data_IF_475909937448
#
_entry.id   IF_475909937448
#
_cell.length_a   1.000
_cell.length_b   1.000
_cell.length_c   1.000
_cell.angle_alpha   90.00
_cell.angle_beta   90.00
_cell.angle_gamma   90.00
#
_symmetry.space_group_name_H-M   'P 1'
#
loop_
_entity.id
_entity.type
_entity.pdbx_description
1 polymer ?
#
# COMPACT_ATOMS: atom_id res chain seq x y z
N UNK A 1 -13.35 53.73 -10.68
CA UNK A 1 -12.18 53.98 -11.56
C UNK A 1 -11.37 52.39 -12.34
N UNK A 2 -11.70 52.57 -13.63
CA UNK A 2 -10.75 53.03 -14.79
C UNK A 2 -9.36 51.98 -14.58
N UNK A 3 -9.38 50.84 -16.01
CA UNK A 3 -9.37 51.64 -17.32
C UNK A 3 -7.26 51.55 -17.51
N UNK A 4 -6.67 51.09 -18.58
CA UNK A 4 -7.19 50.35 -19.83
C UNK A 4 -6.01 49.59 -20.55
N UNK A 5 -6.40 49.39 -21.25
CA UNK A 5 -5.60 47.79 -22.23
C UNK A 5 -4.37 48.82 -23.84
N UNK A 6 -3.27 48.30 -23.83
CA UNK A 6 -2.61 48.81 -24.87
C UNK A 6 -2.09 49.65 -25.72
N UNK A 7 -1.28 50.08 -26.73
CA UNK A 7 -1.02 49.07 -27.62
C UNK A 7 0.66 49.05 -27.56
N UNK A 8 1.77 48.36 -28.30
CA UNK A 8 1.92 48.27 -29.58
C UNK A 8 2.95 48.81 -30.33
N UNK A 9 3.36 48.23 -31.61
CA UNK A 9 3.95 48.67 -33.06
C UNK A 9 5.01 50.36 -33.01
N UNK A 10 6.31 49.41 -33.48
CA UNK A 10 6.89 50.12 -34.93
C UNK A 10 7.58 51.34 -34.76
N UNK A 11 9.48 51.55 -34.89
CA UNK A 11 9.52 52.16 -36.13
C UNK A 11 11.19 51.71 -36.53
N UNK A 12 11.58 51.84 -37.65
CA UNK A 12 12.92 51.65 -38.18
C UNK A 12 12.78 53.13 -39.37
N UNK A 13 14.71 53.78 -39.31
CA UNK A 13 14.53 54.46 -40.51
C UNK A 13 15.76 54.55 -40.61
N UNK A 14 16.55 54.80 -41.98
CA UNK A 14 17.74 55.22 -42.66
C UNK A 14 19.23 54.52 -42.49
N UNK A 15 19.82 54.53 -43.69
CA UNK A 15 19.96 54.52 -44.57
C UNK A 15 21.43 56.07 -44.70
N UNK A 16 22.25 56.03 -45.77
CA UNK A 16 21.47 56.46 -47.37
C UNK A 16 23.05 55.93 -48.00
N UNK A 17 22.48 55.89 -49.81
CA UNK A 17 23.11 56.48 -50.90
C UNK A 17 24.60 55.67 -51.72
N UNK A 18 24.88 55.64 -52.02
CA UNK A 18 24.28 55.81 -53.91
C UNK A 18 24.20 54.62 -54.62
N UNK A 19 24.32 54.55 -56.27
CA UNK A 19 24.72 55.98 -57.11
C UNK A 19 23.84 55.21 -59.18
N UNK A 20 23.93 56.18 -59.78
CA UNK A 20 23.40 55.95 -61.35
C UNK A 20 24.64 56.87 -61.67
N UNK A 21 24.87 56.58 -63.34
CA UNK A 21 24.27 56.64 -64.32
C UNK A 21 24.45 55.40 -65.42
N UNK A 22 24.08 55.38 -66.95
CA UNK A 22 24.17 54.50 -67.65
C UNK A 22 24.86 54.40 -68.63
N UNK A 23 24.74 53.22 -69.79
CA UNK A 23 24.63 53.40 -71.28
C UNK A 23 24.44 51.57 -71.73
N UNK A 24 24.41 51.58 -73.03
CA UNK A 24 23.59 50.53 -73.80
C UNK A 24 24.64 49.30 -74.38
N UNK A 25 24.42 48.48 -75.32
CA UNK A 25 23.69 46.94 -74.80
C UNK A 25 24.28 45.82 -75.58
N UNK A 26 23.88 45.21 -75.50
CA UNK A 26 24.26 42.89 -76.09
C UNK A 26 25.10 42.36 -75.75
N UNK A 27 25.30 41.35 -75.83
CA UNK A 27 24.43 39.83 -75.49
C UNK A 27 25.40 39.00 -75.19
N UNK A 28 23.98 38.10 -74.28
CA UNK A 28 24.68 36.62 -73.43
C UNK A 28 25.78 36.30 -72.89
N UNK A 29 26.06 35.44 -72.07
CA UNK A 29 25.40 34.06 -72.00
C UNK A 29 24.71 33.59 -70.54
N UNK A 30 24.01 32.74 -70.73
CA UNK A 30 23.26 31.93 -68.93
C UNK A 30 24.38 31.24 -68.35
N UNK A 31 25.20 31.02 -67.19
CA UNK A 31 25.38 30.13 -67.13
C UNK A 31 24.49 29.43 -66.29
N UNK A 32 24.69 27.35 -66.65
CA UNK A 32 23.98 26.64 -66.34
C UNK A 32 23.82 26.96 -64.70
N UNK A 33 22.22 26.62 -64.44
CA UNK A 33 21.84 26.45 -62.77
C UNK A 33 22.14 24.73 -62.22
N UNK A 34 23.11 24.44 -61.27
CA UNK A 34 23.66 23.78 -61.13
C UNK A 34 22.58 22.82 -60.00
N UNK A 35 21.62 22.04 -60.64
CA UNK A 35 20.62 21.20 -59.85
C UNK A 35 21.86 20.85 -59.05
N UNK A 36 20.62 20.62 -57.83
CA UNK A 36 21.19 19.98 -56.37
C UNK A 36 21.37 18.22 -56.64
N UNK A 37 21.95 17.89 -56.25
CA UNK A 37 21.12 15.93 -56.28
C UNK A 37 20.38 15.73 -55.11
N UNK A 38 19.09 15.31 -55.44
CA UNK A 38 18.41 15.40 -54.14
C UNK A 38 18.58 13.35 -53.73
N UNK A 39 18.54 13.42 -52.44
CA UNK A 39 19.80 12.67 -51.98
C UNK A 39 18.65 11.20 -52.68
N UNK A 40 18.97 9.78 -53.12
CA UNK A 40 17.95 8.93 -53.30
C UNK A 40 17.47 8.48 -52.71
N UNK A 41 18.94 7.89 -51.61
CA UNK A 41 17.82 7.50 -50.22
C UNK A 41 16.57 7.71 -49.49
N UNK A 42 16.05 9.01 -50.32
CA UNK A 42 14.88 9.41 -49.64
C UNK A 42 13.68 8.78 -50.14
N UNK A 43 14.00 8.80 -51.36
CA UNK A 43 12.98 7.73 -52.05
C UNK A 43 12.59 5.97 -52.25
N UNK A 44 13.19 5.42 -51.70
CA UNK A 44 13.36 4.62 -51.16
C UNK A 44 12.62 3.80 -49.99
N UNK A 45 13.19 5.48 -49.34
CA UNK A 45 12.32 4.99 -47.66
C UNK A 45 10.56 4.99 -48.07
N UNK A 46 10.43 5.75 -48.79
CA UNK A 46 8.83 5.91 -48.68
C UNK A 46 7.78 4.34 -48.70
N UNK A 47 8.67 4.00 -50.63
CA UNK A 47 8.01 2.61 -50.72
C UNK A 47 8.44 1.63 -49.58
N UNK A 48 9.89 1.47 -49.37
CA UNK A 48 10.39 0.38 -48.40
C UNK A 48 9.18 0.57 -47.12
N UNK A 49 9.45 1.79 -46.54
CA UNK A 49 8.60 1.63 -45.34
C UNK A 49 7.05 1.35 -44.90
N UNK A 50 6.57 2.07 -46.00
CA UNK A 50 5.14 1.55 -45.74
C UNK A 50 4.69 -0.28 -45.94
N UNK A 51 5.53 -0.99 -46.33
CA UNK A 51 5.37 -2.34 -45.87
C UNK A 51 5.87 -2.39 -44.73
N UNK A 52 7.12 -2.10 -44.08
CA UNK A 52 7.33 -2.47 -42.87
C UNK A 52 6.17 -2.12 -41.54
N UNK A 53 5.92 -0.53 -41.97
CA UNK A 53 4.83 -0.12 -40.76
C UNK A 53 3.19 -0.90 -41.29
N UNK A 54 3.31 -1.76 -42.44
CA UNK A 54 1.90 -2.39 -42.55
C UNK A 54 2.26 -4.12 -41.95
N UNK A 55 3.39 -4.56 -42.07
CA UNK A 55 3.89 -5.68 -41.24
C UNK A 55 3.66 -5.47 -39.80
N UNK A 56 4.01 -4.23 -39.66
CA UNK A 56 4.03 -4.22 -37.64
C UNK A 56 2.48 -3.87 -37.26
N UNK A 57 1.75 -3.29 -37.84
CA UNK A 57 0.00 -2.64 -37.63
C UNK A 57 -0.35 -4.63 -38.47
N UNK A 58 0.17 -5.28 -39.03
CA UNK A 58 -0.53 -6.82 -38.99
C UNK A 58 0.34 -7.32 -37.37
N UNK A 59 0.97 -7.51 -37.38
CA UNK A 59 1.94 -7.95 -36.55
C UNK A 59 0.76 -7.85 -34.85
N UNK A 60 0.91 -6.72 -34.63
CA UNK A 60 -0.08 -5.72 -33.94
C UNK A 60 -1.25 -6.49 -33.88
N UNK A 61 -2.66 -6.55 -34.78
CA UNK A 61 -3.45 -6.85 -34.87
C UNK A 61 -3.74 -8.47 -34.85
N UNK A 62 -2.73 -8.91 -35.14
CA UNK A 62 -2.40 -10.44 -34.76
C UNK A 62 -2.48 -10.63 -33.59
N UNK A 63 -1.54 -10.10 -32.83
CA UNK A 63 -1.66 -10.31 -31.56
C UNK A 63 -2.98 -10.29 -30.61
N UNK A 64 -4.16 -9.07 -31.60
CA UNK A 64 -4.75 -8.82 -30.42
C UNK A 64 -5.91 -10.19 -30.72
N UNK A 65 -6.10 -10.22 -32.45
CA UNK A 65 -7.23 -11.13 -32.48
C UNK A 65 -6.86 -12.98 -32.21
N UNK A 66 -5.55 -12.93 -32.52
CA UNK A 66 -5.58 -14.73 -32.32
C UNK A 66 -4.93 -14.71 -30.80
N UNK A 67 -5.08 -13.83 -29.84
CA UNK A 67 -5.21 -13.85 -28.54
C UNK A 67 -6.34 -14.16 -28.17
N UNK A 68 -7.53 -13.97 -28.85
CA UNK A 68 -9.08 -14.23 -27.95
C UNK A 68 -9.04 -15.76 -27.13
N UNK A 69 -8.86 -15.65 -25.65
CA UNK A 69 -9.04 -16.87 -25.35
C UNK A 69 -10.18 -17.82 -25.54
N UNK A 70 -10.13 -19.34 -25.78
CA UNK A 70 -11.49 -20.17 -25.96
C UNK A 70 -11.53 -20.69 -24.76
N UNK A 71 -12.72 -21.50 -24.58
CA UNK A 71 -13.84 -22.35 -23.71
C UNK A 71 -12.76 -22.67 -22.98
N UNK A 72 -11.63 -23.56 -23.31
CA UNK A 72 -10.81 -24.47 -22.42
C UNK A 72 -10.00 -23.19 -21.72
N UNK A 73 -9.37 -22.18 -22.27
CA UNK A 73 -8.29 -21.53 -21.59
C UNK A 73 -8.81 -20.55 -20.72
N UNK A 74 -10.48 -20.34 -20.40
CA UNK A 74 -11.88 -19.96 -19.32
C UNK A 74 -11.61 -21.00 -18.37
N UNK A 75 -11.75 -22.49 -18.93
CA UNK A 75 -12.01 -23.40 -18.32
C UNK A 75 -11.05 -23.83 -17.17
N UNK A 76 -9.49 -23.97 -18.17
CA UNK A 76 -8.52 -24.14 -17.21
C UNK A 76 -7.86 -23.09 -16.26
N UNK A 77 -8.57 -21.56 -16.18
CA UNK A 77 -8.11 -20.38 -15.50
C UNK A 77 -9.16 -20.63 -14.13
N UNK A 78 -10.84 -21.28 -14.66
CA UNK A 78 -11.44 -21.81 -13.47
C UNK A 78 -10.91 -22.72 -12.33
N UNK A 79 -10.28 -23.79 -13.13
CA UNK A 79 -9.50 -25.10 -12.70
C UNK A 79 -8.74 -24.42 -11.67
N UNK A 80 -7.81 -23.90 -11.87
CA UNK A 80 -6.68 -23.27 -11.38
C UNK A 80 -7.04 -22.35 -9.97
N UNK A 81 -8.40 -21.32 -10.15
CA UNK A 81 -9.18 -21.04 -8.81
C UNK A 81 -9.88 -21.85 -8.20
N UNK A 82 -10.21 -23.08 -8.64
CA UNK A 82 -11.15 -24.11 -7.97
C UNK A 82 -9.88 -24.93 -7.31
N UNK A 83 -8.98 -25.11 -7.36
CA UNK A 83 -7.79 -25.57 -6.77
C UNK A 83 -6.76 -24.37 -5.24
N UNK A 84 -7.01 -23.26 -6.21
CA UNK A 84 -6.70 -21.98 -4.97
C UNK A 84 -8.12 -21.31 -4.22
N UNK A 85 -8.65 -21.62 -3.63
CA UNK A 85 -9.36 -21.09 -2.48
C UNK A 85 -8.26 -20.39 -2.08
N UNK A 86 -8.07 -18.71 -2.38
CA UNK A 86 -7.35 -18.13 -1.34
C UNK A 86 -8.29 -17.85 -0.41
N UNK A 87 -9.60 -17.43 -0.53
CA UNK A 87 -10.40 -17.02 0.34
C UNK A 87 -10.05 -17.91 1.86
N UNK A 88 -10.15 -19.35 1.81
CA UNK A 88 -10.42 -20.62 2.92
C UNK A 88 -8.48 -19.96 3.35
N UNK A 89 -7.68 -19.71 2.68
CA UNK A 89 -6.22 -19.89 2.77
C UNK A 89 -6.03 -18.29 3.82
N UNK A 90 -6.48 -17.43 3.58
CA UNK A 90 -6.54 -15.98 4.20
C UNK A 90 -7.76 -16.44 5.20
N UNK A 91 -8.80 -16.38 4.83
CA UNK A 91 -9.54 -16.88 6.33
C UNK A 91 -9.19 -17.21 7.07
N UNK A 92 -8.31 -18.77 6.89
CA UNK A 92 -7.31 -19.16 7.87
C UNK A 92 -6.58 -17.98 9.04
N UNK A 93 -5.86 -17.76 8.29
CA UNK A 93 -4.88 -16.42 8.84
C UNK A 93 -5.43 -15.35 9.07
N UNK A 94 -6.52 -14.98 9.15
CA UNK A 94 -7.49 -14.43 10.31
C UNK A 94 -8.33 -15.02 11.50
N UNK A 95 -8.25 -15.91 10.83
CA UNK A 95 -9.11 -17.26 11.99
C UNK A 95 -8.47 -17.82 13.00
N UNK A 96 -8.19 -17.12 14.02
CA UNK A 96 -7.99 -17.32 15.22
C UNK A 96 -7.32 -18.48 16.01
N UNK A 97 -6.42 -19.45 14.76
CA UNK A 97 -5.75 -20.24 14.99
C UNK A 97 -4.23 -20.55 14.60
N UNK A 98 -3.86 -19.67 13.95
CA UNK A 98 -2.24 -19.15 13.32
C UNK A 98 -1.31 -18.97 14.29
N UNK A 99 -0.68 -19.30 15.27
CA UNK A 99 0.30 -19.22 15.89
C UNK A 99 1.58 -18.93 15.78
N UNK A 100 1.66 -18.59 14.14
CA UNK A 100 2.82 -18.16 13.80
C UNK A 100 3.07 -17.09 12.72
N UNK A 101 3.90 -16.57 13.04
CA UNK A 101 3.79 -15.00 11.73
C UNK A 101 4.76 -15.99 10.52
N UNK A 102 5.23 -16.74 10.24
CA UNK A 102 5.69 -17.90 9.63
C UNK A 102 4.78 -18.36 8.83
N UNK A 103 3.44 -19.17 9.08
CA UNK A 103 2.55 -19.56 8.45
C UNK A 103 1.51 -17.97 7.52
N UNK A 104 1.76 -16.78 8.07
CA UNK A 104 0.88 -16.01 7.49
C UNK A 104 2.38 -15.62 6.25
N UNK A 105 3.38 -15.53 6.41
CA UNK A 105 4.19 -15.06 5.14
C UNK A 105 4.10 -16.65 4.44
N UNK A 106 4.27 -17.74 5.09
CA UNK A 106 3.23 -19.08 3.89
C UNK A 106 2.26 -18.98 3.00
N UNK A 107 0.79 -18.41 3.36
CA UNK A 107 -0.06 -17.93 3.08
C UNK A 107 -0.09 -17.52 1.93
N UNK A 108 0.69 -15.94 2.20
CA UNK A 108 1.25 -14.92 1.52
C UNK A 108 2.16 -15.38 -0.06
N UNK A 109 3.06 -15.93 0.32
CA UNK A 109 3.67 -16.36 -0.47
C UNK A 109 3.19 -17.62 -1.64
N UNK A 110 2.21 -18.29 -1.14
CA UNK A 110 1.54 -19.10 -1.94
C UNK A 110 0.23 -18.50 -2.81
N UNK A 111 -0.13 -17.13 -2.38
CA UNK A 111 -1.34 -16.63 -2.46
C UNK A 111 -0.62 -15.27 -3.75
N UNK A 112 0.58 -14.81 -3.64
CA UNK A 112 1.43 -14.25 -4.36
C UNK A 112 1.67 -15.17 -5.67
N UNK A 113 2.46 -16.51 -5.63
CA UNK A 113 2.22 -17.16 -6.73
C UNK A 113 1.34 -17.72 -7.35
N UNK A 114 -0.11 -17.89 -6.73
CA UNK A 114 -1.21 -18.33 -7.09
C UNK A 114 -1.72 -16.79 -8.60
N UNK A 115 -1.37 -15.70 -8.15
CA UNK A 115 -1.46 -14.39 -8.68
C UNK A 115 -0.65 -14.46 -10.13
N UNK A 116 0.45 -14.88 -9.50
CA UNK A 116 1.42 -14.80 -11.32
C UNK A 116 1.28 -16.46 -11.66
N UNK A 117 0.95 -17.23 -11.03
CA UNK A 117 0.29 -18.22 -12.26
C UNK A 117 -0.71 -17.59 -12.98
N UNK A 118 -1.74 -16.97 -12.29
CA UNK A 118 -3.57 -16.81 -13.24
C UNK A 118 -3.08 -16.04 -14.05
N UNK A 119 -1.97 -14.40 -13.33
CA UNK A 119 -1.79 -13.49 -14.52
C UNK A 119 -0.95 -14.10 -16.30
N UNK A 120 -0.72 -14.98 -15.64
CA UNK A 120 -0.16 -15.99 -17.19
C UNK A 120 -0.90 -16.66 -17.72
N UNK A 121 -2.48 -16.74 -17.47
CA UNK A 121 -3.33 -17.49 -17.76
C UNK A 121 -3.67 -16.69 -19.30
N UNK A 122 -4.15 -17.47 -20.34
CA UNK A 122 -4.31 -16.91 -21.47
C UNK A 122 -5.72 -16.13 -21.23
N UNK A 123 -6.40 -16.47 -20.74
CA UNK A 123 -8.00 -16.37 -19.84
C UNK A 123 -8.03 -14.38 -19.85
N UNK A 124 -6.70 -14.42 -18.97
CA UNK A 124 -6.55 -12.79 -18.98
C UNK A 124 -6.22 -12.12 -19.85
N UNK A 125 -6.34 -12.43 -21.25
CA UNK A 125 -6.63 -11.49 -22.05
C UNK A 125 -7.53 -11.25 -22.94
N UNK A 126 -9.01 -11.82 -22.28
CA UNK A 126 -9.77 -11.13 -22.55
C UNK A 126 -10.32 -9.98 -21.29
N UNK A 127 -10.76 -8.67 -22.35
CA UNK A 127 -10.68 -7.36 -21.14
C UNK A 127 -11.49 -7.19 -19.83
N UNK A 128 -12.70 -8.43 -20.07
CA UNK A 128 -13.61 -8.03 -19.19
C UNK A 128 -12.95 -9.29 -17.79
N UNK A 129 -12.69 -10.33 -18.55
CA UNK A 129 -11.75 -11.11 -17.22
C UNK A 129 -10.53 -10.50 -16.64
N UNK A 130 -9.93 -9.54 -17.82
CA UNK A 130 -8.59 -9.12 -17.13
C UNK A 130 -9.07 -8.12 -15.83
N UNK A 131 -10.22 -7.17 -16.56
CA UNK A 131 -10.79 -6.34 -15.24
C UNK A 131 -11.35 -6.67 -13.96
N UNK A 132 -11.62 -7.82 -14.25
CA UNK A 132 -12.37 -8.88 -13.01
C UNK A 132 -10.68 -9.00 -11.97
N UNK A 133 -10.16 -9.64 -12.83
CA UNK A 133 -8.76 -10.01 -12.07
C UNK A 133 -7.98 -8.48 -11.37
N UNK A 134 -7.91 -7.85 -12.20
CA UNK A 134 -7.21 -6.76 -12.02
C UNK A 134 -7.93 -6.04 -10.35
N UNK A 135 -9.19 -6.19 -10.55
CA UNK A 135 -9.91 -5.74 -9.09
C UNK A 135 -9.65 -6.73 -7.71
N UNK A 136 -9.06 -8.26 -8.20
CA UNK A 136 -9.24 -9.76 -7.43
C UNK A 136 -7.45 -9.18 -6.87
N UNK A 137 -6.74 -8.85 -7.51
CA UNK A 137 -5.33 -8.58 -7.44
C UNK A 137 -5.51 -6.96 -6.36
N UNK A 138 -5.77 -6.08 -7.04
CA UNK A 138 -5.89 -4.73 -6.07
C UNK A 138 -6.68 -5.10 -4.72
N UNK A 139 -7.79 -5.64 -4.79
CA UNK A 139 -8.15 -5.68 -3.11
C UNK A 139 -6.93 -6.96 -2.26
N UNK A 140 -6.48 -7.84 -2.92
CA UNK A 140 -5.49 -8.98 -2.09
C UNK A 140 -3.64 -7.70 -1.88
N UNK A 141 -3.71 -7.01 -2.74
CA UNK A 141 -2.74 -5.78 -2.83
C UNK A 141 -2.43 -4.72 -1.13
N UNK A 142 -4.10 -4.56 -1.16
CA UNK A 142 -4.66 -3.83 -0.35
C UNK A 142 -4.69 -4.63 0.98
N UNK A 143 -5.27 -5.73 1.05
CA UNK A 143 -5.03 -6.96 2.31
C UNK A 143 -3.91 -7.17 3.00
N UNK A 144 -2.87 -7.53 2.15
CA UNK A 144 -1.20 -7.57 2.51
C UNK A 144 -1.41 -7.10 3.67
N UNK A 145 -0.60 -5.81 3.93
CA UNK A 145 -0.42 -5.06 5.17
C UNK A 145 -1.40 -5.42 6.18
N UNK A 146 -2.87 -5.12 6.31
CA UNK A 146 -3.35 -5.44 7.16
C UNK A 146 -3.69 -6.58 8.03
N UNK A 147 -3.59 -7.82 6.95
CA UNK A 147 -3.56 -9.12 8.00
C UNK A 147 -2.26 -9.00 8.82
N UNK A 148 -0.90 -8.77 7.81
CA UNK A 148 0.88 -8.80 8.60
C UNK A 148 0.52 -7.62 9.93
N UNK A 149 -0.51 -6.60 10.13
CA UNK A 149 -0.24 -6.08 11.67
C UNK A 149 -1.33 -6.24 12.24
N UNK A 150 -2.07 -7.42 12.03
CA UNK A 150 -3.26 -8.33 13.00
C UNK A 150 -2.57 -9.33 13.54
N UNK A 151 -1.74 -9.65 12.52
CA UNK A 151 -0.70 -10.95 13.47
C UNK A 151 0.50 -10.30 14.28
N UNK A 152 0.79 -9.27 14.23
CA UNK A 152 1.51 -8.49 14.89
C UNK A 152 0.78 -8.30 16.23
N UNK A 153 -0.30 -7.27 15.98
CA UNK A 153 -1.15 -6.77 17.42
C UNK A 153 -1.95 -7.96 18.29
N UNK A 154 -1.65 -9.07 17.49
CA UNK A 154 -2.28 -10.50 18.11
C UNK A 154 -1.18 -10.84 18.92
N UNK A 155 0.22 -10.98 18.43
CA UNK A 155 1.10 -11.41 19.10
C UNK A 155 1.25 -10.28 20.67
N UNK A 156 1.30 -9.21 20.38
CA UNK A 156 1.75 -8.11 21.37
C UNK A 156 0.19 -8.21 22.22
N UNK A 157 -0.95 -8.64 21.75
CA UNK A 157 -2.32 -8.93 22.47
C UNK A 157 -1.72 -10.21 23.48
N UNK A 158 -0.84 -11.12 23.20
CA UNK A 158 -0.90 -12.50 23.79
C UNK A 158 -0.17 -11.90 25.00
N UNK A 159 1.01 -11.59 24.56
CA UNK A 159 2.17 -11.08 25.40
C UNK A 159 1.78 -9.73 26.90
N UNK A 160 1.12 -8.69 26.21
CA UNK A 160 0.06 -8.28 26.94
C UNK A 160 -0.91 -8.80 28.41
N UNK A 161 -1.74 -9.58 27.61
CA UNK A 161 -2.42 -10.52 28.37
C UNK A 161 -1.02 -11.21 29.60
N UNK A 162 -0.42 -12.13 29.11
CA UNK A 162 0.58 -12.73 29.92
C UNK A 162 1.19 -11.90 30.95
N UNK A 163 1.48 -10.97 30.44
CA UNK A 163 2.14 -9.87 31.59
C UNK A 163 1.93 -8.70 32.34
N UNK A 164 1.04 -8.12 31.30
CA UNK A 164 0.07 -6.56 32.03
C UNK A 164 -1.09 -6.74 32.61
N UNK A 165 -1.92 -7.88 32.39
CA UNK A 165 -3.37 -7.78 32.26
C UNK A 165 -4.11 -8.26 33.76
N UNK A 166 -3.24 -9.01 34.79
CA UNK A 166 -3.88 -9.01 35.95
C UNK A 166 -2.54 -8.12 36.82
N UNK A 167 -2.87 -7.25 37.81
CA UNK A 167 -1.93 -6.31 38.83
C UNK A 167 -1.55 -7.52 39.39
N UNK A 168 -0.10 -7.11 39.17
CA UNK A 168 0.98 -7.84 40.48
C UNK A 168 0.87 -7.48 41.72
N UNK A 169 0.09 -8.39 43.14
CA UNK A 169 0.38 -8.06 44.45
C UNK A 169 1.61 -7.42 44.96
N UNK A 170 1.21 -5.86 45.30
CA UNK A 170 2.63 -5.65 46.18
C UNK A 170 2.29 -5.05 47.48
N UNK A 171 2.41 -5.91 48.65
CA UNK A 171 2.87 -5.88 50.36
C UNK A 171 3.12 -4.40 50.44
N UNK A 172 2.49 -3.50 51.60
CA UNK A 172 3.08 -2.56 51.52
C UNK A 172 3.32 -2.31 53.51
N UNK A 173 2.91 -3.37 53.77
CA UNK A 173 3.03 -3.44 54.69
C UNK A 173 4.34 -3.78 55.64
N UNK A 174 4.55 -2.52 56.51
CA UNK A 174 5.84 -2.55 57.38
C UNK A 174 7.15 -2.29 56.28
N UNK A 175 6.66 -2.03 55.28
CA UNK A 175 7.73 -1.11 54.61
C UNK A 175 7.93 0.93 54.10
N UNK A 176 9.60 1.01 53.58
CA UNK A 176 9.68 2.03 53.59
C UNK A 176 8.61 2.52 52.07
N UNK A 177 8.45 3.82 51.57
CA UNK A 177 8.13 4.39 50.08
C UNK A 177 9.10 3.44 49.79
N UNK A 178 10.49 3.58 49.58
CA UNK A 178 11.75 3.15 48.67
C UNK A 178 11.98 1.61 48.16
N UNK A 179 11.22 0.77 49.06
CA UNK A 179 11.35 -0.85 49.20
C UNK A 179 10.02 -0.89 48.30
N UNK A 180 8.64 -0.02 48.57
CA UNK A 180 7.44 -0.08 47.89
C UNK A 180 7.88 0.16 46.70
N UNK A 181 8.20 1.34 46.40
CA UNK A 181 8.84 1.75 44.48
C UNK A 181 9.43 0.60 44.08
N UNK A 182 10.59 -0.20 45.03
CA UNK A 182 11.42 -0.97 44.23
C UNK A 182 10.95 -2.49 44.05
N UNK A 183 9.96 -2.80 44.79
CA UNK A 183 9.04 -3.75 44.91
C UNK A 183 8.18 -4.21 43.59
N UNK A 184 7.20 -2.57 43.34
CA UNK A 184 6.27 -2.50 42.64
C UNK A 184 6.72 -2.32 41.22
N UNK A 185 8.19 -1.80 40.74
CA UNK A 185 9.33 -1.54 39.91
C UNK A 185 9.56 -2.79 39.47
N UNK A 186 9.97 -4.27 40.36
CA UNK A 186 10.88 -5.58 40.14
C UNK A 186 9.38 -6.32 39.78
N UNK A 187 8.12 -6.40 40.60
CA UNK A 187 6.85 -7.02 40.09
C UNK A 187 6.23 -6.78 38.98
N UNK A 188 6.33 -5.45 38.53
CA UNK A 188 5.46 -5.30 37.93
C UNK A 188 6.81 -4.96 36.09
N UNK A 189 7.94 -5.42 36.18
CA UNK A 189 9.06 -5.28 35.44
C UNK A 189 8.54 -5.67 33.66
N UNK A 190 8.49 -7.00 33.33
CA UNK A 190 8.09 -7.27 32.27
C UNK A 190 6.56 -6.65 31.65
N UNK A 191 5.90 -6.02 32.41
CA UNK A 191 4.87 -5.01 31.74
C UNK A 191 5.70 -3.89 31.35
N UNK A 192 6.27 -3.30 31.98
CA UNK A 192 6.79 -1.83 31.96
C UNK A 192 7.62 -2.25 30.99
N UNK A 193 8.68 -3.16 31.11
CA UNK A 193 9.19 -3.74 29.65
C UNK A 193 8.77 -3.80 28.07
N UNK A 194 7.59 -4.33 28.49
CA UNK A 194 6.70 -4.47 27.49
C UNK A 194 5.88 -3.16 26.29
N UNK A 195 5.49 -2.64 27.32
CA UNK A 195 4.81 -1.15 27.10
C UNK A 195 6.12 -0.30 26.84
N UNK A 196 7.33 -0.17 27.50
CA UNK A 196 8.61 0.74 26.45
C UNK A 196 8.47 0.27 24.83
N UNK A 197 8.48 -1.13 24.90
CA UNK A 197 8.77 -1.21 23.31
C UNK A 197 7.77 -0.97 22.96
N UNK A 198 6.33 -1.27 23.39
CA UNK A 198 5.02 -1.22 22.67
C UNK A 198 4.92 0.71 22.34
N UNK A 199 5.43 1.54 23.03
CA UNK A 199 5.66 2.68 23.15
C UNK A 199 6.71 3.23 21.99
N UNK A 200 7.61 2.28 21.44
CA UNK A 200 8.15 2.64 20.06
C UNK A 200 7.45 1.98 19.22
N UNK A 201 6.09 1.48 18.67
CA UNK A 201 5.88 0.95 17.73
C UNK A 201 5.24 1.98 16.91
N UNK A 202 5.13 1.29 15.36
CA UNK A 202 4.37 1.83 14.33
C UNK A 202 3.66 2.08 14.38
N UNK A 203 3.07 0.86 15.25
CA UNK A 203 0.98 1.41 15.48
C UNK A 203 0.57 2.59 16.53
N UNK A 204 0.11 3.58 16.37
CA UNK A 204 -0.03 4.72 16.83
C UNK A 204 -0.70 4.31 17.95
N UNK A 205 -1.99 3.90 17.57
CA UNK A 205 -3.36 3.20 19.05
C UNK A 205 -2.09 2.62 20.22
N UNK A 206 -1.17 1.31 19.36
CA UNK A 206 -0.55 0.88 20.37
C UNK A 206 0.32 1.67 21.22
N UNK A 207 1.09 2.22 20.43
CA UNK A 207 2.14 3.21 21.14
C UNK A 207 1.18 4.20 22.18
N UNK A 208 0.41 5.14 21.56
CA UNK A 208 -0.47 5.79 22.30
C UNK A 208 -1.39 4.76 24.06
N UNK A 209 -2.17 3.67 23.61
CA UNK A 209 -1.97 2.71 24.67
C UNK A 209 -1.07 2.56 25.62
N UNK A 210 0.19 1.96 25.27
CA UNK A 210 1.43 1.84 25.64
C UNK A 210 2.04 3.01 26.64
N UNK A 211 1.80 4.12 26.14
CA UNK A 211 2.05 5.28 26.68
C UNK A 211 0.92 5.57 28.22
N UNK A 212 -0.49 5.61 27.92
CA UNK A 212 -1.07 5.76 28.59
C UNK A 212 -1.04 4.48 29.98
N UNK A 213 -0.40 3.29 29.46
CA UNK A 213 -0.69 2.08 31.05
C UNK A 213 0.60 2.72 31.30
N UNK A 214 1.96 2.97 30.58
CA UNK A 214 3.04 3.60 31.72
C UNK A 214 2.40 5.00 33.06
N UNK A 215 1.88 5.65 32.11
CA UNK A 215 1.80 6.58 33.17
C UNK A 215 0.60 6.40 34.39
N UNK A 216 -0.26 5.70 34.13
CA UNK A 216 -1.30 4.88 35.12
C UNK A 216 -0.38 4.20 35.91
N UNK A 217 0.57 3.35 35.37
CA UNK A 217 1.53 2.59 36.26
C UNK A 217 2.17 3.56 36.69
N UNK A 218 2.91 4.32 36.89
CA UNK A 218 3.67 5.25 37.58
C UNK A 218 2.55 6.22 38.60
N UNK A 219 1.44 6.61 38.52
CA UNK A 219 0.22 6.68 39.13
C UNK A 219 0.10 5.96 40.34
N UNK A 220 -0.07 4.87 39.93
CA UNK A 220 -0.50 3.81 40.52
C UNK A 220 0.57 3.32 41.93
N UNK A 221 1.91 3.49 41.23
CA UNK A 221 3.56 3.00 41.70
C UNK A 221 3.27 4.33 43.13
N UNK A 222 3.47 5.67 42.75
CA UNK A 222 3.68 6.91 43.33
C UNK A 222 2.70 6.75 44.47
N UNK A 223 0.98 6.63 44.14
CA UNK A 223 0.39 6.43 44.96
C UNK A 223 0.33 4.92 45.82
N UNK A 224 0.97 3.96 45.97
CA UNK A 224 1.21 2.79 47.08
C UNK A 224 2.66 3.49 47.63
N UNK A 225 3.91 4.09 47.50
CA UNK A 225 4.29 5.00 47.83
C UNK A 225 4.00 6.49 49.18
N UNK A 226 3.25 7.23 48.53
CA UNK A 226 3.04 8.19 49.14
C UNK A 226 1.63 7.48 50.58
N UNK A 227 0.64 6.79 50.35
CA UNK A 227 -0.01 5.75 51.33
C UNK A 227 0.73 4.73 52.55
N UNK A 228 2.15 4.70 51.95
CA UNK A 228 2.85 4.04 53.06
C UNK A 228 3.29 5.18 53.94
N UNK A 229 4.37 6.08 54.07
CA UNK A 229 3.78 7.62 54.64
C UNK A 229 3.57 8.25 55.16
N UNK A 230 1.82 8.17 54.77
CA UNK A 230 0.57 8.45 55.78
C UNK A 230 0.59 8.09 57.02
N UNK A 231 0.62 9.21 57.85
CA UNK A 231 0.32 9.12 59.19
C UNK A 231 -0.96 9.78 59.76
N UNK A 232 -1.22 8.65 60.24
CA UNK A 232 -3.30 9.24 60.50
C UNK A 232 -3.88 7.83 61.59
N UNK A 233 -5.18 8.07 61.53
CA UNK A 233 -6.24 6.80 62.33
C UNK A 233 -6.14 5.99 60.59
N UNK A 234 -6.35 4.85 60.56
CA UNK A 234 -6.82 3.69 59.92
C UNK A 234 -7.76 4.57 58.80
N UNK A 235 -8.86 4.87 59.11
CA UNK A 235 -9.51 5.43 58.49
C UNK A 235 -9.16 6.74 57.39
N UNK A 236 -8.64 7.14 57.87
CA UNK A 236 -7.85 8.69 57.26
C UNK A 236 -7.04 7.78 56.16
N UNK A 237 -6.25 6.72 56.12
CA UNK A 237 -5.26 6.12 55.25
C UNK A 237 -6.57 5.10 54.27
N UNK A 238 -7.31 4.72 55.25
CA UNK A 238 -8.32 3.59 54.35
C UNK A 238 -9.71 4.88 52.82
N UNK A 239 -9.21 5.84 53.42
CA UNK A 239 -10.28 7.20 52.71
C UNK A 239 -9.58 7.24 51.36
N UNK A 240 -8.01 7.28 51.26
CA UNK A 240 -7.70 7.54 49.63
C UNK A 240 -7.42 6.83 48.86
N UNK A 241 -9.01 7.27 47.82
CA UNK A 241 -8.95 6.27 46.71
C UNK A 241 -7.69 5.87 45.60
N UNK A 242 -7.31 4.49 45.49
CA UNK A 242 -6.27 4.54 44.38
C UNK A 242 -6.58 5.08 42.84
N UNK A 243 -5.81 5.72 42.29
CA UNK A 243 -6.11 6.24 40.88
C UNK A 243 -6.44 4.83 39.91
N UNK A 244 -7.60 5.40 39.16
CA UNK A 244 -8.08 4.52 38.09
C UNK A 244 -7.81 4.48 36.93
N UNK A 245 -7.53 3.31 36.48
CA UNK A 245 -7.10 3.46 35.20
C UNK A 245 -7.94 3.55 34.05
N UNK A 246 -7.62 4.21 33.01
CA UNK A 246 -8.54 4.72 31.89
C UNK A 246 -8.78 3.84 30.37
N UNK A 247 -6.83 3.19 30.22
CA UNK A 247 -6.77 2.83 28.87
C UNK A 247 -7.78 1.02 28.81
N UNK A 248 -8.23 0.83 28.16
CA UNK A 248 -8.64 -0.53 27.20
C UNK A 248 -7.42 -0.82 26.13
N UNK A 249 -7.20 -2.20 26.17
CA UNK A 249 -6.38 -2.86 25.24
C UNK A 249 -6.83 -2.54 23.82
N UNK A 250 -6.23 -1.94 22.66
CA UNK A 250 -6.92 -1.42 21.62
C UNK A 250 -7.54 -2.24 20.45
N UNK A 251 -8.32 -2.36 19.79
CA UNK A 251 -8.89 -3.38 18.95
C UNK A 251 -8.60 -3.25 17.55
N UNK A 252 -7.79 -4.43 16.79
CA UNK A 252 -7.25 -4.30 15.71
C UNK A 252 -7.25 -5.03 14.21
N UNK A 253 -8.74 -6.15 14.77
CA UNK A 253 -8.90 -6.81 13.89
C UNK A 253 -9.91 -6.22 12.88
N UNK A 254 -10.37 -5.08 12.74
CA UNK A 254 -11.51 -4.38 12.14
C UNK A 254 -11.17 -4.35 10.71
N UNK A 255 -10.30 -3.95 9.96
CA UNK A 255 -9.76 -3.54 8.72
C UNK A 255 -9.52 -4.72 7.80
N UNK A 256 -8.75 -6.31 8.64
CA UNK A 256 -7.96 -7.34 8.17
C UNK A 256 -9.11 -8.02 7.77
N UNK A 257 -10.57 -7.65 8.70
CA UNK A 257 -11.32 -8.64 8.65
C UNK A 257 -12.51 -8.06 7.36
N UNK A 258 -12.82 -6.48 7.33
CA UNK A 258 -13.55 -6.20 6.11
C UNK A 258 -12.97 -6.29 4.92
N UNK A 259 -11.41 -5.91 4.59
CA UNK A 259 -10.81 -6.18 3.23
C UNK A 259 -11.03 -7.94 3.06
N UNK A 260 -10.67 -8.51 3.77
CA UNK A 260 -10.82 -10.36 3.62
C UNK A 260 -12.00 -10.68 2.96
N UNK A 261 -13.31 -9.99 3.61
CA UNK A 261 -14.65 -10.40 3.23
C UNK A 261 -14.67 -9.36 1.00
N UNK A 262 -14.39 -8.19 1.09
CA UNK A 262 -13.73 -7.53 0.03
C UNK A 262 -13.17 -8.25 -1.24
N UNK A 263 -11.80 -9.08 -0.53
CA UNK A 263 -11.52 -10.08 -1.56
C UNK A 263 -11.86 -11.03 -1.70
N UNK A 264 -12.34 -11.85 -1.01
CA UNK A 264 -13.55 -13.14 -1.25
C UNK A 264 -14.30 -12.58 -2.40
N UNK A 265 -15.53 -11.61 -2.27
CA UNK A 265 -16.09 -10.90 -3.04
C UNK A 265 -15.24 -11.04 -4.72
N UNK A 266 -14.02 -10.18 -4.21
CA UNK A 266 -13.53 -10.20 -5.66
C UNK A 266 -13.30 -11.49 -6.71
N UNK A 267 -12.66 -12.70 -5.67
CA UNK A 267 -12.58 -13.84 -6.29
C UNK A 267 -13.56 -14.46 -6.42
N UNK A 268 -14.80 -15.12 -5.75
CA UNK A 268 -16.10 -15.44 -6.54
C UNK A 268 -16.57 -14.51 -7.72
N UNK A 269 -16.35 -13.29 -8.04
CA UNK A 269 -16.58 -12.47 -8.75
C UNK A 269 -15.98 -13.17 -10.25
N UNK A 270 -14.61 -13.28 -10.01
CA UNK A 270 -13.86 -13.67 -11.25
C UNK A 270 -14.26 -15.20 -11.22
N UNK A 271 -14.13 -15.94 -10.49
CA UNK A 271 -14.12 -17.28 -10.68
C UNK A 271 -15.65 -17.81 -11.54
N UNK A 272 -16.59 -17.05 -11.20
CA UNK A 272 -17.97 -16.93 -11.29
C UNK A 272 -17.75 -16.74 -13.46
N UNK A 273 -17.10 -15.62 -13.51
CA UNK A 273 -17.00 -15.00 -14.67
C UNK A 273 -15.99 -15.96 -15.65
N UNK A 274 -15.40 -16.48 -15.15
CA UNK A 274 -14.58 -17.89 -15.85
C UNK A 274 -15.56 -18.78 -15.97
N UNK A 275 -16.15 -19.36 -15.46
CA UNK A 275 -17.19 -20.19 -15.14
C UNK A 275 -18.26 -20.08 -16.27
N UNK A 276 -18.45 -18.86 -16.70
CA UNK A 276 -19.33 -18.08 -17.41
C UNK A 276 -19.00 -18.21 -18.78
N UNK A 277 -17.59 -17.58 -19.36
CA UNK A 277 -16.72 -17.78 -20.27
C UNK A 277 -16.54 -19.16 -20.94
N UNK A 278 -16.18 -20.38 -20.06
CA UNK A 278 -16.24 -21.45 -20.25
C UNK A 278 -17.27 -22.09 -21.15
N UNK A 279 -18.08 -21.20 -20.84
CA UNK A 279 -20.18 -22.38 -21.80
C UNK A 279 -20.04 -21.42 -22.72
N UNK A 280 -19.87 -20.44 -22.93
CA UNK A 280 -20.07 -19.39 -24.14
C UNK A 280 -19.71 -19.44 -25.16
#
# INVERSE_FOLDING_TARGET
>A
MKDQEKPAETIQPKAPQATNPPQSPQPVVTPPLKSKPMSKGLLWGIIGGSIGLVLIVVIIVAFVVFSIPNKQDYKQAAELMDDFSGESRLLRANGFNIDSEESINDSISKTDKHFDELDSMKAMRDPEVKRAYDRYKKSYDELKGPIKNYVKDSKNYKEYKEKCLYERYVSTFGKTAEQIGRDYDSKNKECIDFLKRAKGSDNSKLAEFAQERLDDMQKMRDYKMKRAEKKGSIDSILSDKPPTYSSSYPSFGGEASSRTADFGEKEYKLYNLLLKKSKE
#
